data_IF_101899745713
#
_entry.id   IF_101899745713
#
_cell.length_a   1.000
_cell.length_b   1.000
_cell.length_c   1.000
_cell.angle_alpha   90.00
_cell.angle_beta   90.00
_cell.angle_gamma   90.00
#
_symmetry.space_group_name_H-M   'P 1'
#
loop_
_entity.id
_entity.type
_entity.pdbx_description
1 polymer ?
#
# COMPACT_ATOMS: atom_id res chain seq x y z
N UNK A 1 5.37 9.85 -4.76
CA UNK A 1 5.46 9.03 -3.92
C UNK A 1 4.82 9.83 -2.69
N UNK A 2 4.97 8.45 -1.65
CA UNK A 2 3.93 9.07 -0.28
C UNK A 2 4.59 8.46 0.93
N UNK A 3 4.21 9.13 1.94
CA UNK A 3 5.01 8.66 3.52
C UNK A 3 4.39 6.71 4.34
N UNK A 4 3.17 7.14 3.86
CA UNK A 4 1.85 5.82 4.58
C UNK A 4 1.76 6.33 5.51
N UNK A 5 1.56 8.03 5.81
CA UNK A 5 0.93 7.89 6.80
C UNK A 5 -0.99 8.74 5.87
N UNK A 6 -2.08 8.34 6.56
CA UNK A 6 -3.24 8.78 6.15
C UNK A 6 -3.79 9.96 6.21
N UNK A 7 -4.05 10.56 5.37
CA UNK A 7 -5.02 12.22 5.72
C UNK A 7 -6.17 12.13 6.16
N UNK A 8 -6.76 10.93 5.51
CA UNK A 8 -8.41 10.70 5.05
C UNK A 8 -8.09 10.13 4.86
N UNK A 9 -9.85 9.34 5.45
CA UNK A 9 -10.87 8.12 4.66
C UNK A 9 -11.60 8.71 4.24
N UNK A 10 -11.34 8.27 2.89
CA UNK A 10 -12.64 8.65 2.05
C UNK A 10 -13.71 7.81 1.60
N UNK A 11 -14.89 8.27 0.51
CA UNK A 11 -15.27 7.13 0.24
C UNK A 11 -15.48 6.83 -0.79
N UNK A 12 -15.98 5.93 -2.05
CA UNK A 12 -16.28 5.72 -3.57
C UNK A 12 -17.31 6.36 -3.66
N UNK A 13 -17.37 7.29 -4.12
CA UNK A 13 -19.17 8.10 -4.59
C UNK A 13 -19.74 6.89 -6.24
N UNK A 14 -18.76 7.26 -7.02
CA UNK A 14 -18.99 5.90 -8.44
C UNK A 14 -17.72 5.04 -8.82
N UNK A 15 -18.17 4.26 -9.23
CA UNK A 15 -17.72 3.38 -10.35
C UNK A 15 -18.29 3.15 -11.41
N UNK A 16 -17.75 3.48 -12.51
CA UNK A 16 -18.29 3.78 -14.22
C UNK A 16 -16.90 2.60 -14.80
N UNK A 17 -17.58 1.51 -15.19
CA UNK A 17 -16.54 0.29 -16.15
C UNK A 17 -16.45 1.41 -17.56
N UNK A 18 -15.76 1.31 -17.84
CA UNK A 18 -15.05 1.76 -19.24
C UNK A 18 -13.91 0.70 -20.33
N UNK A 19 -15.25 0.10 -20.49
CA UNK A 19 -14.16 -1.29 -21.27
C UNK A 19 -14.10 -2.77 -19.86
N UNK A 20 -12.28 -2.82 -20.25
CA UNK A 20 -11.76 -3.43 -18.91
C UNK A 20 -10.97 -2.27 -18.26
N UNK A 21 -10.96 -1.14 -18.13
CA UNK A 21 -10.48 0.04 -17.23
C UNK A 21 -11.94 0.04 -16.25
N UNK A 22 -11.58 1.50 -15.41
CA UNK A 22 -12.57 2.26 -14.59
C UNK A 22 -12.55 3.06 -14.43
N UNK A 23 -13.25 4.32 -14.38
CA UNK A 23 -13.08 5.96 -14.13
C UNK A 23 -14.19 5.88 -12.42
N UNK A 24 -13.15 6.15 -11.22
CA UNK A 24 -13.74 5.87 -9.62
C UNK A 24 -14.35 7.05 -9.58
N UNK A 25 -14.57 7.70 -8.67
CA UNK A 25 -15.22 8.95 -8.10
C UNK A 25 -14.71 8.94 -6.39
N UNK A 26 -14.16 9.66 -5.83
CA UNK A 26 -14.27 9.52 -4.55
C UNK A 26 -14.21 10.50 -3.76
N UNK A 27 -15.39 10.76 -2.89
CA UNK A 27 -15.53 11.36 -2.28
C UNK A 27 -14.64 11.95 -0.99
N UNK A 28 -13.82 13.28 -0.78
CA UNK A 28 -12.71 13.28 0.02
C UNK A 28 -12.91 15.01 -0.16
N UNK A 29 -11.92 15.48 1.49
CA UNK A 29 -12.38 16.94 1.27
C UNK A 29 -10.55 17.46 1.73
N UNK A 30 -9.81 16.72 2.56
CA UNK A 30 -8.86 16.93 3.02
C UNK A 30 -7.80 17.06 2.04
N UNK A 31 -7.63 15.69 1.58
CA UNK A 31 -6.47 15.36 0.20
C UNK A 31 -7.11 16.24 -1.33
N UNK A 32 -8.16 16.53 -1.33
CA UNK A 32 -8.41 17.37 -2.02
C UNK A 32 -8.18 19.07 -1.71
N UNK A 33 -8.42 19.27 -0.75
CA UNK A 33 -7.42 20.88 -0.37
C UNK A 33 -6.43 21.41 -1.08
N UNK A 34 -5.91 22.44 -2.08
CA UNK A 34 -4.55 22.58 -2.67
C UNK A 34 -4.10 21.42 -3.45
N UNK A 35 -4.83 20.08 -3.91
CA UNK A 35 -4.62 19.49 -4.96
C UNK A 35 -5.21 19.71 -6.40
N UNK A 36 -5.11 19.07 -7.63
CA UNK A 36 -5.27 20.16 -8.60
C UNK A 36 -5.19 18.70 -9.73
N UNK A 37 -5.76 18.94 -11.33
CA UNK A 37 -5.79 17.98 -12.08
C UNK A 37 -4.06 17.44 -12.18
N UNK A 38 -3.94 16.32 -12.43
CA UNK A 38 -2.57 15.57 -12.68
C UNK A 38 -1.72 15.30 -11.33
N UNK A 39 -2.19 16.15 -10.45
CA UNK A 39 -1.27 15.42 -8.90
C UNK A 39 -1.99 14.03 -8.70
N UNK A 40 -0.91 13.35 -7.74
CA UNK A 40 -1.28 12.12 -7.32
C UNK A 40 -1.43 12.10 -6.10
N UNK A 41 -2.59 11.07 -6.17
CA UNK A 41 -2.94 11.12 -4.63
C UNK A 41 -3.03 8.90 -4.07
N UNK A 42 -2.79 8.51 -3.39
CA UNK A 42 -2.48 7.49 -3.40
C UNK A 42 -4.41 6.85 -2.37
N UNK A 43 -4.80 6.12 -3.04
CA UNK A 43 -6.00 5.23 -2.49
C UNK A 43 -6.05 3.75 -2.05
N UNK A 44 -5.57 3.49 -1.25
CA UNK A 44 -5.19 2.21 -0.48
C UNK A 44 -4.36 1.77 -0.89
N UNK A 45 -3.37 2.66 -1.05
CA UNK A 45 -1.92 2.45 -1.29
C UNK A 45 -1.66 2.43 -2.91
N UNK A 46 -2.70 3.12 -3.81
CA UNK A 46 -2.54 2.70 -4.78
C UNK A 46 -2.06 4.36 -5.48
N UNK A 47 -1.37 4.76 -6.06
CA UNK A 47 -0.67 5.40 -6.83
C UNK A 47 -1.84 6.04 -8.04
N UNK A 48 -2.63 6.81 -8.02
CA UNK A 48 -3.57 7.37 -8.73
C UNK A 48 -3.13 8.77 -9.45
N UNK A 49 -3.52 9.34 -10.64
CA UNK A 49 -3.50 10.21 -11.06
C UNK A 49 -5.23 11.07 -10.28
N UNK A 50 -4.88 11.96 -10.17
CA UNK A 50 -6.39 12.86 -9.85
C UNK A 50 -7.32 13.70 -11.04
N UNK A 51 -8.21 13.78 -11.30
CA UNK A 51 -8.74 13.98 -12.40
C UNK A 51 -9.83 15.37 -12.07
N UNK A 52 -10.40 15.87 -12.22
CA UNK A 52 -12.09 16.80 -12.09
C UNK A 52 -11.72 16.54 -10.72
N UNK A 53 -10.40 17.07 -9.79
CA UNK A 53 -10.37 17.73 -8.77
C UNK A 53 -11.62 18.74 -8.26
N UNK A 54 -12.41 18.79 -7.26
CA UNK A 54 -13.68 19.45 -6.90
C UNK A 54 -13.57 19.63 -5.14
N UNK A 55 -13.80 20.63 -4.27
CA UNK A 55 -14.00 20.92 -2.64
C UNK A 55 -13.66 19.46 -2.22
N UNK A 56 -14.79 18.37 -2.51
CA UNK A 56 -15.58 17.31 -2.20
C UNK A 56 -15.09 16.11 -2.53
N UNK A 57 -14.57 16.13 -3.64
CA UNK A 57 -14.30 14.89 -4.41
C UNK A 57 -12.91 15.20 -5.37
N UNK A 58 -12.40 13.95 -5.72
CA UNK A 58 -11.80 13.59 -7.21
C UNK A 58 -11.93 12.60 -7.97
N UNK A 59 -11.79 12.61 -9.43
CA UNK A 59 -11.70 11.51 -10.05
C UNK A 59 -10.10 10.45 -10.32
N UNK A 60 -10.44 9.37 -10.30
CA UNK A 60 -9.60 9.14 -11.46
C UNK A 60 -9.66 7.77 -12.03
N UNK A 61 -8.62 7.65 -13.49
CA UNK A 61 -9.02 6.45 -14.35
C UNK A 61 -8.33 5.46 -14.01
N UNK A 62 -8.44 3.95 -13.62
CA UNK A 62 -7.58 2.97 -13.18
C UNK A 62 -7.73 1.84 -14.26
N UNK A 63 -6.60 1.75 -14.92
CA UNK A 63 -6.43 0.58 -15.61
C UNK A 63 -6.24 -0.70 -15.29
N UNK A 64 -7.07 -1.48 -16.28
CA UNK A 64 -7.29 -3.35 -15.77
C UNK A 64 -5.85 -3.72 -15.02
N UNK A 65 -5.20 -3.35 -15.27
CA UNK A 65 -3.63 -4.13 -14.61
C UNK A 65 -4.11 -4.06 -13.39
N UNK A 66 -3.77 -2.25 -13.26
CA UNK A 66 -4.48 -1.88 -11.26
C UNK A 66 -5.49 -2.22 -10.78
N UNK A 67 -6.60 -2.92 -11.74
CA UNK A 67 -7.66 -3.46 -11.20
C UNK A 67 -7.30 -4.72 -10.74
N UNK A 68 -6.79 -5.40 -11.38
CA UNK A 68 -6.44 -6.96 -11.05
C UNK A 68 -5.24 -6.63 -10.01
N UNK A 69 -4.51 -5.96 -9.61
CA UNK A 69 -3.36 -6.21 -8.99
C UNK A 69 -3.51 -5.68 -7.92
N UNK A 70 -4.54 -5.32 -7.81
CA UNK A 70 -4.92 -4.21 -6.28
C UNK A 70 -6.59 -4.79 -5.78
N UNK A 71 -6.78 -4.45 -4.56
CA UNK A 71 -7.98 -3.86 -3.97
C UNK A 71 -8.98 -3.29 -4.77
N UNK A 72 -8.47 -2.15 -5.46
CA UNK A 72 -9.69 -1.40 -6.24
C UNK A 72 -10.54 -2.22 -7.36
N UNK A 73 -10.23 -3.34 -7.88
CA UNK A 73 -11.05 -4.27 -8.56
C UNK A 73 -12.19 -4.33 -7.65
N UNK A 74 -12.26 -4.74 -6.46
CA UNK A 74 -13.29 -5.48 -5.72
C UNK A 74 -14.07 -4.30 -4.82
N UNK A 75 -14.04 -2.73 -5.09
CA UNK A 75 -14.13 -1.54 -4.75
C UNK A 75 -16.39 -1.22 -5.46
N UNK A 76 -16.36 -1.12 -4.41
CA UNK A 76 -17.88 -0.44 -4.91
C UNK A 76 -18.26 0.79 -4.19
N UNK A 77 -19.29 1.13 -4.27
CA UNK A 77 -19.84 2.71 -4.31
C UNK A 77 -20.18 2.67 -2.76
N UNK A 78 -19.67 3.73 -2.10
CA UNK A 78 -19.89 3.28 -0.46
C UNK A 78 -18.72 3.09 0.40
N UNK A 79 -17.67 2.37 -0.85
CA UNK A 79 -15.98 1.55 0.07
C UNK A 79 -15.40 2.87 0.62
N UNK A 80 -14.86 2.40 1.65
CA UNK A 80 -14.36 3.33 2.38
C UNK A 80 -12.52 2.95 2.04
N UNK A 81 -12.11 4.24 1.72
CA UNK A 81 -10.60 4.25 1.40
C UNK A 81 -9.47 4.84 1.85
N UNK A 82 -8.68 4.61 2.12
CA UNK A 82 -7.75 5.33 2.83
C UNK A 82 -6.56 6.17 1.60
N UNK A 83 -7.04 7.99 2.40
CA UNK A 83 -5.87 8.66 1.04
C UNK A 83 -4.87 9.42 1.69
N UNK A 84 -3.86 9.70 0.75
CA UNK A 84 -2.96 10.22 1.22
C UNK A 84 -2.77 11.50 0.16
N UNK A 85 -1.71 12.21 -0.22
CA UNK A 85 -1.77 13.14 -1.32
C UNK A 85 0.18 12.58 -1.42
N UNK A 86 0.47 13.37 -2.22
CA UNK A 86 2.16 12.75 -2.65
C UNK A 86 3.00 13.66 -1.91
N UNK A 87 4.14 13.35 -1.68
CA UNK A 87 5.04 14.46 -0.85
C UNK A 87 5.85 15.04 -1.81
N UNK A 88 5.40 16.55 -0.66
CA UNK A 88 6.48 17.93 -1.44
C UNK A 88 7.74 17.79 -0.89
N UNK A 89 8.56 18.50 -1.10
CA UNK A 89 9.93 18.66 -0.71
C UNK A 89 9.89 19.08 1.24
N UNK A 90 8.74 19.72 1.88
CA UNK A 90 8.46 20.43 2.91
C UNK A 90 7.68 19.15 3.75
N UNK A 91 7.06 18.11 2.96
CA UNK A 91 6.79 17.13 3.92
C UNK A 91 7.26 16.17 4.74
N UNK A 92 7.25 15.96 5.97
CA UNK A 92 8.16 15.06 7.21
C UNK A 92 7.89 13.83 6.61
N UNK A 93 9.02 13.00 6.32
CA UNK A 93 8.71 11.47 6.16
C UNK A 93 8.30 11.02 7.73
N UNK A 94 7.12 10.81 7.75
CA UNK A 94 6.43 10.19 9.03
C UNK A 94 6.43 8.73 9.52
N UNK A 95 6.67 7.91 8.22
CA UNK A 95 6.53 6.50 8.07
C UNK A 95 7.34 6.61 7.09
N UNK A 96 7.86 5.38 6.00
CA UNK A 96 8.39 5.28 4.88
C UNK A 96 8.29 5.79 3.69
N UNK A 97 9.06 5.23 3.04
CA UNK A 97 9.09 5.59 1.72
C UNK A 97 7.81 4.50 0.89
N UNK A 98 6.76 5.27 0.49
CA UNK A 98 5.35 4.44 -0.41
C UNK A 98 5.52 4.89 -1.53
N UNK A 99 5.52 4.46 -2.55
CA UNK A 99 5.70 4.73 -4.00
C UNK A 99 3.90 4.84 -4.40
N UNK A 100 3.19 3.90 -3.82
CA UNK A 100 2.00 3.63 -3.83
C UNK A 100 1.98 2.50 -5.32
N UNK A 101 2.68 1.50 -5.23
CA UNK A 101 2.93 0.56 -6.17
C UNK A 101 2.93 -0.90 -5.52
N UNK A 102 1.37 -1.08 -5.31
CA UNK A 102 1.06 -2.40 -4.56
C UNK A 102 1.70 -3.21 -5.24
N UNK A 103 2.63 -4.39 -4.40
CA UNK A 103 3.38 -5.50 -4.65
C UNK A 103 2.54 -6.65 -4.87
N UNK A 104 1.14 -6.99 -3.68
CA UNK A 104 0.75 -7.95 -4.10
C UNK A 104 -0.67 -7.64 -3.44
N UNK A 105 -1.59 -8.51 -3.05
CA UNK A 105 -2.88 -8.72 -2.02
C UNK A 105 -2.74 -9.08 -1.45
N UNK A 106 -2.47 -9.18 -0.11
CA UNK A 106 -2.29 -9.83 1.10
C UNK A 106 -3.94 -10.22 1.59
N UNK A 107 -4.32 -10.97 3.03
CA UNK A 107 -5.36 -11.34 3.88
C UNK A 107 -5.63 -10.86 4.75
N UNK A 108 -6.64 -10.13 5.59
CA UNK A 108 -6.31 -9.98 6.76
C UNK A 108 -7.09 -11.75 7.71
N UNK A 109 -6.55 -11.52 8.10
CA UNK A 109 -6.77 -12.83 9.12
C UNK A 109 -7.29 -12.83 10.31
N UNK A 110 -7.74 -11.45 10.55
CA UNK A 110 -8.02 -11.09 11.80
C UNK A 110 -7.40 -10.38 13.03
N UNK A 111 -7.80 -9.95 13.92
CA UNK A 111 -7.41 -8.97 14.83
C UNK A 111 -7.91 -9.67 16.38
N UNK A 112 -6.84 -9.42 17.65
CA UNK A 112 -6.85 -9.65 19.26
C UNK A 112 -6.36 -8.27 20.00
N UNK A 113 -7.68 -7.83 20.52
CA UNK A 113 -7.74 -6.67 21.25
C UNK A 113 -6.98 -6.84 22.71
N UNK A 114 -6.64 -6.33 22.73
CA UNK A 114 -5.34 -5.70 24.22
C UNK A 114 -6.17 -4.42 24.64
N UNK A 115 -7.67 -3.74 24.79
CA UNK A 115 -8.38 -2.97 25.32
C UNK A 115 -7.52 -1.56 24.78
N UNK A 116 -6.28 -1.23 24.67
CA UNK A 116 -5.69 0.30 24.06
C UNK A 116 -5.05 0.00 22.88
N UNK A 117 -5.05 -1.19 22.37
CA UNK A 117 -4.47 -1.29 21.20
C UNK A 117 -5.06 -3.30 20.32
N UNK A 118 -4.51 -2.92 18.96
CA UNK A 118 -4.80 -4.40 18.76
C UNK A 118 -3.93 -5.01 17.80
N UNK A 119 -3.75 -6.37 18.13
CA UNK A 119 -2.64 -6.96 17.40
C UNK A 119 -3.48 -6.87 15.54
N UNK A 120 -2.87 -6.66 14.70
CA UNK A 120 -3.61 -7.47 13.39
C UNK A 120 -3.01 -8.31 12.32
N UNK A 121 -3.48 -9.34 12.15
CA UNK A 121 -2.28 -10.56 11.40
C UNK A 121 -3.22 -10.35 9.99
N UNK A 122 -1.77 -10.62 9.33
CA UNK A 122 -1.66 -10.60 7.75
C UNK A 122 -1.28 -11.54 7.06
N UNK A 123 -2.00 -12.73 6.27
CA UNK A 123 -1.11 -13.29 5.24
C UNK A 123 -0.85 -12.74 4.13
N UNK A 124 0.26 -13.03 3.94
CA UNK A 124 1.30 -12.35 2.34
C UNK A 124 1.42 -13.98 1.66
N UNK A 125 1.61 -13.58 0.33
CA UNK A 125 2.08 -14.46 -1.07
C UNK A 125 3.28 -14.28 -0.47
N UNK A 126 3.86 -16.24 -1.17
CA UNK A 126 5.14 -16.17 -1.02
C UNK A 126 6.16 -15.44 -1.42
N UNK A 127 6.19 -14.89 -2.67
CA UNK A 127 7.15 -14.10 -3.47
C UNK A 127 7.23 -12.66 -2.85
N UNK A 128 6.89 -11.96 -1.62
CA UNK A 128 7.54 -11.34 -1.41
C UNK A 128 8.13 -11.01 0.20
N UNK A 129 7.88 -12.53 0.57
CA UNK A 129 8.24 -12.76 2.00
C UNK A 129 9.72 -12.29 2.01
N UNK A 130 10.61 -12.71 1.02
CA UNK A 130 11.87 -12.58 1.33
C UNK A 130 12.16 -10.58 1.32
N UNK A 131 11.19 -9.90 1.17
CA UNK A 131 11.25 -8.54 1.64
C UNK A 131 11.16 -8.50 2.82
N UNK A 132 10.14 -9.03 3.68
CA UNK A 132 9.79 -8.57 4.90
C UNK A 132 10.32 -9.25 5.76
N UNK A 133 10.89 -8.40 6.54
CA UNK A 133 12.01 -7.96 7.70
C UNK A 133 11.09 -7.84 8.68
N UNK A 134 11.43 -8.58 10.21
CA UNK A 134 11.35 -8.63 11.48
C UNK A 134 11.50 -6.78 12.19
N UNK A 135 10.66 -5.92 12.54
CA UNK A 135 10.50 -4.80 12.84
C UNK A 135 10.76 -3.88 11.37
N UNK A 136 10.98 -4.26 10.22
CA UNK A 136 11.07 -3.70 8.95
C UNK A 136 9.67 -2.95 8.94
N UNK A 137 9.68 -1.90 8.20
CA UNK A 137 8.23 -1.46 7.16
C UNK A 137 7.67 -1.98 6.54
N UNK A 138 5.98 -2.08 6.26
CA UNK A 138 5.25 -2.66 5.26
C UNK A 138 4.60 -1.37 5.32
N UNK A 139 3.73 -1.19 3.58
CA UNK A 139 2.40 -0.57 3.51
C UNK A 139 1.38 -1.41 3.39
N UNK A 140 0.43 -1.36 4.35
CA UNK A 140 -1.03 -2.25 4.14
C UNK A 140 -1.85 -1.11 4.20
N UNK A 141 -2.93 -1.12 2.97
CA UNK A 141 -3.57 -0.50 2.37
C UNK A 141 -3.28 1.26 2.42
N UNK A 142 -1.87 1.22 2.23
CA UNK A 142 -1.39 2.72 2.05
C UNK A 142 -0.82 3.01 3.62
N UNK A 143 -1.01 2.32 4.52
CA UNK A 143 -0.60 2.67 5.96
C UNK A 143 0.62 2.38 5.95
N UNK A 144 1.81 2.97 6.42
CA UNK A 144 3.32 2.86 6.83
C UNK A 144 2.71 1.90 8.55
N UNK A 145 3.28 0.71 8.61
CA UNK A 145 3.42 0.08 9.53
C UNK A 145 4.78 -0.51 10.00
N UNK A 146 5.04 -1.31 10.81
CA UNK A 146 6.11 -1.37 11.74
C UNK A 146 5.57 -3.19 11.67
N UNK A 147 6.51 -4.43 11.04
CA UNK A 147 6.29 -5.68 11.54
C UNK A 147 6.53 -6.06 12.73
N UNK A 148 5.68 -6.21 13.56
CA UNK A 148 5.81 -6.80 15.44
C UNK A 148 5.97 -7.89 15.25
N UNK A 149 5.38 -8.86 14.49
CA UNK A 149 6.12 -10.55 14.45
C UNK A 149 5.88 -11.02 12.96
N UNK A 150 6.98 -12.02 12.40
CA UNK A 150 6.64 -12.55 10.85
C UNK A 150 6.91 -14.17 11.45
N UNK A 151 5.91 -14.43 10.26
CA UNK A 151 6.41 -15.93 10.15
C UNK A 151 6.17 -16.44 8.84
N UNK A 152 6.55 -17.37 8.39
CA UNK A 152 6.30 -17.98 7.09
C UNK A 152 4.91 -17.56 6.74
N UNK A 153 4.29 -17.08 5.99
CA UNK A 153 2.89 -16.89 5.18
C UNK A 153 1.98 -16.11 6.17
N UNK A 154 2.11 -15.27 7.65
CA UNK A 154 2.05 -14.56 7.96
C UNK A 154 2.35 -13.49 8.20
N UNK A 155 2.17 -12.41 8.92
CA UNK A 155 3.13 -11.17 9.69
C UNK A 155 1.73 -10.56 10.14
N UNK A 156 2.70 -10.20 11.68
CA UNK A 156 1.58 -9.51 12.46
C UNK A 156 2.23 -7.85 13.16
N UNK A 157 1.09 -6.82 13.05
CA UNK A 157 1.19 -5.51 13.25
C UNK A 157 0.27 -4.81 14.44
N UNK A 158 1.06 -4.43 15.35
CA UNK A 158 0.63 -3.52 16.52
C UNK A 158 -0.08 -2.01 16.10
N UNK A 159 -1.89 -1.86 15.65
CA UNK A 159 -2.39 -0.94 15.62
C UNK A 159 -2.85 -0.21 16.86
N UNK A 160 -2.46 1.04 16.91
CA UNK A 160 -2.74 2.18 18.11
C UNK A 160 -4.12 2.48 17.74
N UNK A 161 -4.65 3.37 18.63
CA UNK A 161 -6.58 4.04 18.69
C UNK A 161 -6.59 4.68 17.37
N UNK A 162 -5.65 5.62 17.15
CA UNK A 162 -4.97 6.51 16.28
C UNK A 162 -5.36 5.97 14.99
N UNK A 163 -4.56 5.13 14.66
CA UNK A 163 -4.60 4.54 13.32
C UNK A 163 -5.80 4.00 12.89
N UNK A 164 -6.45 2.78 14.07
CA UNK A 164 -7.98 2.39 13.82
C UNK A 164 -9.16 3.64 13.69
N UNK A 165 -9.10 4.38 14.61
CA UNK A 165 -10.14 5.60 13.85
C UNK A 165 -10.11 6.44 12.59
N UNK A 166 -8.93 6.53 12.18
CA UNK A 166 -8.67 7.55 11.12
C UNK A 166 -8.42 6.49 9.29
N UNK A 167 -8.76 5.58 9.56
CA UNK A 167 -8.27 4.47 8.59
C UNK A 167 -8.97 3.38 8.19
N UNK A 168 -9.53 2.61 7.21
CA UNK A 168 -10.04 1.51 6.79
C UNK A 168 -10.11 0.37 8.19
N UNK A 169 -9.50 0.15 8.35
CA UNK A 169 -8.71 -0.92 9.30
C UNK A 169 -9.55 -1.34 10.57
N UNK A 170 -10.60 -0.31 10.57
CA UNK A 170 -11.71 -0.78 11.45
C UNK A 170 -12.93 -1.43 11.30
N UNK A 171 -13.09 -1.39 9.63
CA UNK A 171 -14.14 -1.98 8.90
C UNK A 171 -13.57 -3.17 8.18
N UNK A 172 -12.47 -3.78 8.13
CA UNK A 172 -11.36 -5.42 7.69
C UNK A 172 -12.24 -6.47 8.88
N UNK A 173 -12.65 -7.20 7.92
CA UNK A 173 -13.16 -8.58 8.53
C UNK A 173 -12.15 -9.83 7.71
N UNK A 174 -12.41 -10.57 8.91
CA UNK A 174 -11.42 -12.11 8.80
C UNK A 174 -11.78 -12.39 7.29
N UNK A 175 -10.79 -12.56 6.45
CA UNK A 175 -11.15 -13.07 4.90
C UNK A 175 -11.01 -11.74 3.58
N UNK A 176 -10.67 -10.78 4.19
CA UNK A 176 -10.67 -9.17 3.09
C UNK A 176 -9.19 -9.13 2.43
N UNK A 177 -9.20 -9.08 1.30
CA UNK A 177 -8.06 -8.71 0.51
C UNK A 177 -7.65 -7.46 1.29
N UNK A 178 -6.30 -6.90 0.96
CA UNK A 178 -5.48 -5.94 1.18
C UNK A 178 -4.58 -5.65 0.32
N UNK A 179 -4.13 -4.12 -0.09
CA UNK A 179 -3.29 -4.28 -0.40
C UNK A 179 -1.59 -3.86 -0.11
N UNK A 180 -0.56 -4.64 -0.20
CA UNK A 180 0.33 -4.63 0.14
C UNK A 180 1.83 -4.42 -0.78
N UNK A 181 2.55 -3.34 -0.28
CA UNK A 181 3.63 -2.71 -0.54
C UNK A 181 4.57 -3.04 0.19
N UNK A 182 6.02 -3.57 -0.31
CA UNK A 182 7.35 -3.97 0.88
C UNK A 182 8.27 -2.55 0.81
N UNK A 183 8.68 -2.31 1.57
CA UNK A 183 9.72 -1.22 1.25
C UNK A 183 10.39 -1.62 0.56
N UNK A 184 10.69 -0.13 -0.31
CA UNK A 184 11.07 0.14 -1.65
C UNK A 184 12.81 -0.49 -1.81
N UNK A 185 13.33 -0.25 -0.22
CA UNK A 185 14.84 -0.20 -0.01
C UNK A 185 15.25 -1.76 -0.02
N UNK A 186 14.51 -2.53 0.10
CA UNK A 186 14.37 -4.24 0.66
C UNK A 186 14.66 -4.57 -0.75
N UNK A 187 13.53 -4.45 -1.97
CA UNK A 187 13.80 -4.33 -3.40
C UNK A 187 15.01 -4.14 -3.99
N UNK A 188 16.01 -2.82 -3.75
CA UNK A 188 17.00 -2.68 -4.68
C UNK A 188 18.25 -3.34 -3.98
N UNK A 189 17.94 -3.58 -2.00
CA UNK A 189 19.12 -4.77 -1.58
C UNK A 189 18.84 -5.91 -2.17
N UNK A 190 17.55 -6.59 -2.01
CA UNK A 190 17.67 -7.60 -2.88
C UNK A 190 18.39 -7.78 -4.63
N UNK A 191 17.63 -6.89 -5.70
CA UNK A 191 18.76 -6.81 -6.54
C UNK A 191 20.10 -6.45 -6.87
N UNK A 192 20.39 -5.69 -6.19
CA UNK A 192 22.25 -5.51 -6.07
C UNK A 192 22.76 -6.74 -5.17
N UNK A 193 21.94 -7.47 -4.85
CA UNK A 193 23.39 -8.86 -3.93
C UNK A 193 22.57 -9.92 -5.36
N UNK A 194 21.91 -9.97 -5.49
CA UNK A 194 21.30 -10.98 -6.91
C UNK A 194 22.19 -11.03 -7.70
N UNK A 195 22.62 -9.42 -8.39
CA UNK A 195 23.45 -9.34 -9.61
C UNK A 195 24.76 -9.71 -9.20
N UNK A 196 25.17 -9.26 -7.92
CA UNK A 196 26.92 -9.37 -7.49
C UNK A 196 26.93 -10.88 -7.37
N UNK A 197 26.74 -12.32 -6.79
CA UNK A 197 26.21 -13.20 -6.78
C UNK A 197 26.86 -13.81 -8.36
N UNK A 198 26.07 -13.25 -9.52
CA UNK A 198 26.24 -13.78 -10.02
C UNK A 198 27.81 -13.04 -11.48
N UNK A 199 28.50 -12.16 -10.88
CA UNK A 199 29.76 -11.70 -11.43
C UNK A 199 30.55 -12.91 -10.57
N UNK A 200 30.48 -13.43 -9.58
CA UNK A 200 31.55 -14.34 -8.45
C UNK A 200 31.21 -15.72 -9.22
N UNK A 201 30.42 -15.99 -9.57
CA UNK A 201 30.18 -17.67 -10.44
C UNK A 201 31.10 -17.90 -11.39
N UNK A 202 31.40 -16.27 -12.26
CA UNK A 202 32.33 -16.30 -13.63
C UNK A 202 33.47 -16.80 -13.55
N UNK A 203 34.68 -16.52 -12.24
CA UNK A 203 36.00 -16.86 -12.38
C UNK A 203 35.66 -18.58 -11.75
N UNK A 204 35.96 -19.18 -12.63
CA UNK A 204 36.39 -20.26 -12.86
C UNK A 204 37.58 -19.95 -13.39
N UNK A 205 38.73 -20.46 -12.48
CA UNK A 205 39.91 -21.15 -13.14
C UNK A 205 40.46 -21.50 -14.09
N UNK A 206 40.54 -20.99 -15.25
CA UNK A 206 41.59 -21.43 -16.26
C UNK A 206 43.02 -20.89 -16.07
N UNK A 207 44.01 -22.15 -15.82
CA UNK A 207 45.32 -21.85 -16.15
C UNK A 207 46.16 -22.13 -15.18
N UNK A 208 46.24 -23.84 -14.91
CA UNK A 208 47.62 -23.61 -14.49
C UNK A 208 47.83 -24.98 -15.11
N UNK A 209 48.51 -25.26 -16.42
CA UNK A 209 49.29 -26.12 -16.64
C UNK A 209 50.87 -25.27 -17.15
#
# INVERSE_FOLDING_TARGET
MFTGIIEELGHVRSIEKRGEDAHIVIEARTVTEGSRDGDSISVNGVCLTALEVKPDSFAADVSKETLFRSTLGSLIEGSPVNLERAVTPATRLGGHIVQGHVDARGKFLGSEDHGESWTFRFAYPKEIGRYLVFKGSIAVEGISLTIANLTDGYFEIAIIPKTWEVTNFSQLKPGDEVNLEVDVIAKYVESILSNTSLQRGGITASGMD
#
